data_IF_358833507595
#
_entry.id   IF_358833507595
#
_cell.length_a   1.000
_cell.length_b   1.000
_cell.length_c   1.000
_cell.angle_alpha   90.00
_cell.angle_beta   90.00
_cell.angle_gamma   90.00
#
_symmetry.space_group_name_H-M   'P 1'
#
loop_
_entity.id
_entity.type
_entity.pdbx_description
1 polymer ?
#
# COMPACT_ATOMS: atom_id res chain seq x y z
N UNK A 1 58.21 14.35 -25.79
CA UNK A 1 57.03 15.13 -27.20
C UNK A 1 56.70 13.85 -27.79
N UNK A 2 55.32 14.21 -27.40
CA UNK A 2 53.87 13.63 -28.24
C UNK A 2 52.53 14.67 -27.91
N UNK A 3 51.86 14.94 -29.14
CA UNK A 3 51.33 16.55 -28.81
C UNK A 3 49.61 15.89 -28.54
N UNK A 4 48.97 16.83 -27.79
CA UNK A 4 47.41 17.46 -27.71
C UNK A 4 46.86 17.07 -29.26
N UNK A 5 45.56 17.07 -29.29
CA UNK A 5 44.75 16.57 -30.27
C UNK A 5 43.33 15.77 -29.89
N UNK A 6 42.94 16.50 -28.77
CA UNK A 6 41.45 15.50 -28.43
C UNK A 6 40.16 16.74 -27.90
N UNK A 7 40.37 17.94 -27.96
CA UNK A 7 39.77 18.98 -26.48
C UNK A 7 38.85 20.05 -27.33
N UNK A 8 38.77 20.09 -28.27
CA UNK A 8 38.38 21.74 -29.13
C UNK A 8 37.46 21.41 -29.31
N UNK A 9 35.85 20.02 -29.95
CA UNK A 9 35.21 20.40 -30.38
C UNK A 9 33.99 20.69 -29.18
N UNK A 10 33.82 19.96 -28.03
CA UNK A 10 32.77 19.92 -27.36
C UNK A 10 32.46 21.76 -27.05
N UNK A 11 33.39 21.92 -26.47
CA UNK A 11 33.27 24.03 -25.96
C UNK A 11 33.26 24.58 -27.11
N UNK A 12 33.12 24.51 -28.46
CA UNK A 12 32.54 25.50 -29.68
C UNK A 12 31.18 25.49 -29.95
N UNK A 13 30.40 24.21 -29.41
CA UNK A 13 29.07 24.45 -29.58
C UNK A 13 28.30 24.49 -28.50
N UNK A 14 28.35 24.49 -26.82
CA UNK A 14 28.33 24.92 -25.77
C UNK A 14 28.18 26.84 -26.20
N UNK A 15 29.26 27.34 -26.55
CA UNK A 15 29.41 28.50 -26.88
C UNK A 15 28.36 29.57 -28.08
N UNK A 16 28.07 28.57 -28.90
CA UNK A 16 27.43 28.98 -30.06
C UNK A 16 26.30 29.14 -29.29
N UNK A 17 25.65 27.57 -28.75
CA UNK A 17 24.34 27.81 -28.10
C UNK A 17 23.87 28.88 -27.04
N UNK A 18 25.13 29.04 -25.72
CA UNK A 18 24.70 30.52 -25.13
C UNK A 18 24.62 31.34 -25.62
N UNK A 19 25.11 31.98 -27.23
CA UNK A 19 25.28 33.01 -27.87
C UNK A 19 24.28 33.46 -28.20
N UNK A 20 23.20 32.02 -28.62
CA UNK A 20 22.01 32.22 -29.58
C UNK A 20 20.99 32.17 -28.26
N UNK A 21 21.07 31.54 -27.32
CA UNK A 21 20.28 31.91 -25.99
C UNK A 21 20.48 33.30 -25.72
N UNK A 22 21.64 33.93 -25.68
CA UNK A 22 21.69 35.49 -25.24
C UNK A 22 21.14 36.51 -26.17
N UNK A 23 21.25 36.30 -27.28
CA UNK A 23 20.39 36.91 -28.39
C UNK A 23 19.36 37.21 -29.10
N UNK A 24 18.13 35.80 -28.63
CA UNK A 24 17.11 35.24 -28.68
C UNK A 24 16.16 35.87 -27.40
N UNK A 25 15.90 36.43 -26.76
CA UNK A 25 14.94 37.05 -25.94
C UNK A 25 13.14 37.36 -26.43
N UNK A 26 13.39 37.17 -28.03
CA UNK A 26 12.21 37.62 -28.84
C UNK A 26 10.78 37.19 -28.43
N UNK A 27 9.88 38.27 -28.31
CA UNK A 27 8.37 38.03 -27.80
C UNK A 27 8.02 36.90 -28.62
N UNK A 28 8.15 36.82 -30.13
CA UNK A 28 8.13 35.83 -31.19
C UNK A 28 8.34 34.54 -30.47
N UNK A 29 9.86 34.10 -30.50
CA UNK A 29 10.00 32.86 -29.71
C UNK A 29 9.40 32.32 -28.48
N UNK A 30 9.36 33.27 -27.57
CA UNK A 30 9.16 33.15 -26.59
C UNK A 30 6.92 32.39 -26.76
N UNK A 31 6.41 33.30 -27.44
CA UNK A 31 4.97 33.13 -28.21
C UNK A 31 5.07 31.67 -29.10
N UNK A 32 6.05 31.56 -29.53
CA UNK A 32 6.27 30.25 -30.28
C UNK A 32 6.84 28.93 -29.41
N UNK A 33 6.98 29.12 -28.29
CA UNK A 33 7.31 27.79 -27.45
C UNK A 33 6.63 27.44 -26.83
N UNK A 34 5.10 28.76 -26.30
CA UNK A 34 4.05 28.56 -25.45
C UNK A 34 3.22 27.84 -26.16
N UNK A 35 2.79 28.37 -27.66
CA UNK A 35 2.36 27.64 -28.60
C UNK A 35 2.53 26.36 -28.77
N UNK A 36 3.47 25.48 -28.72
CA UNK A 36 3.99 24.10 -29.01
C UNK A 36 3.91 23.33 -28.02
N UNK A 37 4.29 24.12 -26.99
CA UNK A 37 3.69 23.43 -25.21
C UNK A 37 2.23 23.18 -25.38
N UNK A 38 1.26 24.14 -25.07
CA UNK A 38 0.15 24.38 -25.51
C UNK A 38 -0.41 23.02 -26.41
N UNK A 39 -0.17 23.14 -27.89
CA UNK A 39 -0.57 22.20 -28.71
C UNK A 39 0.07 20.59 -28.06
N UNK A 40 1.15 20.16 -27.52
CA UNK A 40 1.44 19.08 -26.93
C UNK A 40 0.43 18.63 -25.77
N UNK A 41 -0.05 19.64 -24.93
CA UNK A 41 -1.10 19.55 -23.86
C UNK A 41 -2.35 18.82 -24.63
N UNK A 42 -2.90 19.97 -25.76
CA UNK A 42 -3.73 19.57 -25.79
C UNK A 42 -3.94 18.26 -26.52
N UNK A 43 -2.92 17.55 -27.57
CA UNK A 43 -2.29 16.34 -28.27
C UNK A 43 -2.80 15.23 -26.83
N UNK A 44 -2.15 15.45 -25.61
CA UNK A 44 -2.27 14.40 -24.74
C UNK A 44 -3.43 14.69 -23.94
N UNK A 45 -4.33 15.63 -23.84
CA UNK A 45 -5.66 15.58 -23.38
C UNK A 45 -6.68 14.81 -23.96
N UNK A 46 -6.87 15.46 -25.61
CA UNK A 46 -7.42 15.03 -26.51
C UNK A 46 -7.14 13.11 -26.90
N UNK A 47 -6.29 12.63 -26.66
CA UNK A 47 -6.00 11.42 -27.00
C UNK A 47 -5.42 11.01 -28.24
N UNK A 48 -4.91 12.19 -29.22
CA UNK A 48 -4.12 12.14 -29.91
C UNK A 48 -2.97 11.08 -30.18
N UNK A 49 -2.44 10.56 -31.02
CA UNK A 49 -1.45 9.43 -31.64
C UNK A 49 -0.26 10.31 -31.08
N UNK A 50 0.39 10.35 -30.32
CA UNK A 50 2.02 10.60 -30.58
C UNK A 50 2.90 9.89 -30.67
N UNK A 51 4.08 10.43 -31.33
CA UNK A 51 5.37 9.73 -31.70
C UNK A 51 5.95 8.49 -30.67
N UNK A 52 5.65 7.47 -31.58
CA UNK A 52 6.13 6.24 -30.90
C UNK A 52 7.53 6.51 -30.14
N UNK A 53 8.24 6.83 -30.87
CA UNK A 53 9.70 6.83 -30.27
C UNK A 53 10.02 7.37 -28.78
N UNK A 54 8.92 8.06 -29.04
CA UNK A 54 9.05 9.40 -28.13
C UNK A 54 7.95 8.69 -26.54
N UNK A 55 7.12 8.50 -26.95
CA UNK A 55 6.10 7.52 -25.85
C UNK A 55 7.15 6.26 -25.30
N UNK A 56 8.06 5.56 -26.55
CA UNK A 56 8.46 4.05 -25.97
C UNK A 56 9.69 4.73 -25.05
N UNK A 57 10.62 6.25 -25.54
CA UNK A 57 11.40 6.65 -24.54
C UNK A 57 11.20 7.55 -23.09
N UNK A 58 9.84 7.48 -22.85
CA UNK A 58 9.82 7.27 -21.75
C UNK A 58 9.20 6.46 -21.06
N UNK A 59 9.57 5.28 -21.05
CA UNK A 59 9.03 4.20 -20.83
C UNK A 59 9.34 3.63 -19.00
N UNK A 60 10.19 3.99 -19.12
CA UNK A 60 11.61 4.03 -17.29
C UNK A 60 11.12 5.07 -16.71
N UNK A 61 10.39 6.61 -17.08
CA UNK A 61 10.16 7.45 -16.08
C UNK A 61 8.98 6.66 -15.86
N UNK A 62 8.21 6.43 -16.84
CA UNK A 62 6.21 5.89 -16.42
C UNK A 62 6.67 5.20 -15.15
N UNK A 63 7.42 4.25 -15.63
CA UNK A 63 7.29 3.46 -14.63
C UNK A 63 7.70 3.65 -13.16
N UNK A 64 8.67 4.03 -13.08
CA UNK A 64 9.07 5.37 -11.82
C UNK A 64 8.00 5.90 -11.18
N UNK A 65 6.92 6.70 -12.02
CA UNK A 65 6.24 7.63 -11.57
C UNK A 65 4.75 6.77 -11.36
N UNK A 66 4.57 5.42 -11.60
CA UNK A 66 3.71 4.43 -11.11
C UNK A 66 3.96 3.94 -9.84
N UNK A 67 5.56 3.66 -9.61
CA UNK A 67 6.35 3.53 -8.08
C UNK A 67 5.67 4.53 -6.92
N UNK A 68 5.81 6.64 -7.33
CA UNK A 68 5.44 7.20 -6.80
C UNK A 68 3.68 7.04 -6.38
N UNK A 69 2.92 7.27 -7.87
CA UNK A 69 1.33 6.88 -7.09
C UNK A 69 1.31 5.61 -6.21
N UNK A 70 1.57 4.66 -6.28
CA UNK A 70 1.74 3.73 -5.66
C UNK A 70 1.56 3.77 -3.84
N UNK A 71 2.80 4.43 -3.68
CA UNK A 71 3.64 4.93 -2.78
C UNK A 71 2.51 5.84 -2.19
N UNK A 72 2.10 6.84 -2.63
CA UNK A 72 0.97 7.80 -2.66
C UNK A 72 -0.34 7.25 -1.90
N UNK A 73 -0.77 6.00 -2.92
CA UNK A 73 -2.17 5.99 -2.80
C UNK A 73 -2.26 4.74 -1.63
N UNK A 74 -1.25 3.95 -1.54
CA UNK A 74 -1.13 2.91 0.14
C UNK A 74 -1.01 3.57 0.81
N UNK A 75 0.10 4.85 1.04
CA UNK A 75 -0.24 5.22 2.46
C UNK A 75 -1.37 6.05 3.22
N UNK A 76 -2.27 6.52 1.97
CA UNK A 76 -3.54 7.05 2.16
C UNK A 76 -4.83 5.61 2.23
N UNK A 77 -4.35 4.72 1.98
CA UNK A 77 -5.07 3.76 2.06
C UNK A 77 -4.86 2.77 3.73
N UNK A 78 -3.55 2.78 4.33
CA UNK A 78 -3.41 2.85 5.74
C UNK A 78 -4.16 3.59 6.27
N UNK A 79 -3.80 4.67 6.33
CA UNK A 79 -4.54 5.75 7.23
C UNK A 79 -6.08 5.56 7.41
N UNK A 80 -6.79 5.29 6.34
CA UNK A 80 -8.52 4.60 6.47
C UNK A 80 -8.31 3.16 7.22
N UNK A 81 -7.44 2.37 7.18
CA UNK A 81 -6.98 0.88 7.41
C UNK A 81 -6.97 1.53 8.85
N UNK A 82 -6.25 2.29 9.21
CA UNK A 82 -5.41 2.64 10.66
C UNK A 82 -6.81 2.99 11.39
N UNK A 83 -7.98 3.90 11.09
CA UNK A 83 -8.31 4.59 11.49
C UNK A 83 -10.28 3.74 11.41
N UNK A 84 -10.35 2.89 11.02
CA UNK A 84 -11.60 1.69 10.64
C UNK A 84 -11.10 0.51 11.61
N UNK A 85 -9.75 0.17 11.87
CA UNK A 85 -9.10 -0.47 12.84
C UNK A 85 -9.52 0.00 14.25
N UNK A 86 -8.97 1.15 14.49
CA UNK A 86 -9.08 1.98 15.80
C UNK A 86 -10.79 1.96 15.97
N UNK A 87 -11.40 2.12 15.35
CA UNK A 87 -13.12 2.20 15.94
C UNK A 87 -13.83 0.62 15.94
N UNK A 88 -13.28 -0.03 15.68
CA UNK A 88 -13.33 -1.56 15.46
C UNK A 88 -12.77 -1.77 17.11
N UNK A 89 -11.98 -1.85 17.23
CA UNK A 89 -10.99 -2.31 18.52
C UNK A 89 -12.19 -1.63 19.41
N UNK A 90 -12.42 0.05 19.95
CA UNK A 90 -13.30 0.57 20.44
C UNK A 90 -14.50 -0.01 20.85
N UNK A 91 -15.18 -0.77 19.68
CA UNK A 91 -16.48 -1.00 19.82
C UNK A 91 -16.67 -2.21 20.53
N UNK A 92 -15.43 -3.58 19.91
CA UNK A 92 -15.48 -4.59 20.40
C UNK A 92 -15.16 -4.58 21.85
N UNK A 93 -14.60 -3.34 22.34
CA UNK A 93 -13.87 -3.70 23.71
C UNK A 93 -15.25 -2.79 24.75
N UNK A 94 -16.25 -2.25 23.93
CA UNK A 94 -17.26 -1.72 24.71
C UNK A 94 -18.16 -2.81 24.50
N UNK A 95 -18.65 -3.52 24.02
CA UNK A 95 -19.20 -4.53 23.88
C UNK A 95 -18.68 -5.71 24.92
N UNK A 96 -17.73 -6.25 24.88
CA UNK A 96 -17.27 -7.17 25.49
C UNK A 96 -17.04 -6.79 26.87
N UNK A 97 -16.64 -5.44 27.15
CA UNK A 97 -17.06 -5.04 28.77
C UNK A 97 -18.06 -4.95 29.54
N UNK A 98 -19.02 -4.76 28.62
CA UNK A 98 -20.47 -4.70 29.18
C UNK A 98 -20.96 -6.06 29.29
N UNK A 99 -20.70 -6.98 28.32
CA UNK A 99 -21.22 -8.60 28.56
C UNK A 99 -20.29 -8.75 30.00
N UNK A 100 -19.01 -8.52 30.12
CA UNK A 100 -18.48 -8.73 31.47
C UNK A 100 -18.82 -8.42 32.94
N UNK A 101 -19.45 -7.42 32.84
CA UNK A 101 -20.23 -6.89 33.72
C UNK A 101 -21.31 -6.99 33.32
N UNK A 102 -22.09 -7.78 32.60
CA UNK A 102 -23.16 -8.52 33.23
C UNK A 102 -23.35 -10.00 33.33
N UNK A 103 -22.23 -10.29 33.01
CA UNK A 103 -22.11 -11.90 33.77
C UNK A 103 -21.39 -11.60 35.66
N UNK A 104 -20.71 -10.62 35.51
CA UNK A 104 -20.47 -10.37 37.32
C UNK A 104 -22.25 -9.65 38.07
N UNK A 105 -22.81 -9.41 37.67
CA UNK A 105 -23.52 -8.71 37.98
C UNK A 105 -24.53 -10.30 38.01
N UNK A 106 -25.14 -11.37 36.52
CA UNK A 106 -25.40 -12.00 37.19
C UNK A 106 -25.26 -13.44 37.86
N UNK A 107 -24.00 -13.37 37.65
CA UNK A 107 -22.83 -14.09 38.19
C UNK A 107 -23.02 -13.85 40.30
N UNK A 108 -23.24 -12.67 40.63
CA UNK A 108 -23.49 -12.27 42.41
C UNK A 108 -24.95 -12.85 42.60
N UNK A 109 -25.33 -12.92 42.12
CA UNK A 109 -26.99 -13.28 42.47
C UNK A 109 -26.93 -14.99 42.52
N UNK A 110 -26.31 -15.23 41.66
CA UNK A 110 -26.59 -17.04 41.83
C UNK A 110 -24.82 -17.12 43.10
N UNK A 111 -25.64 -17.78 44.07
CA UNK A 111 -24.85 -18.71 45.34
C UNK A 111 -23.82 -20.10 44.91
N UNK A 112 -24.38 -20.41 43.34
CA UNK A 112 -23.74 -21.72 43.03
C UNK A 112 -22.29 -21.79 42.52
N UNK A 113 -22.20 -22.16 42.13
CA UNK A 113 -20.57 -22.81 41.15
C UNK A 113 -20.65 -21.82 40.00
N UNK A 114 -21.30 -21.89 39.42
CA UNK A 114 -21.78 -21.40 38.29
C UNK A 114 -21.50 -20.24 38.44
N UNK A 115 -22.47 -19.51 39.27
CA UNK A 115 -22.40 -18.10 39.53
C UNK A 115 -21.24 -17.78 40.16
N UNK A 116 -19.69 -18.29 40.55
CA UNK A 116 -18.70 -18.00 40.93
C UNK A 116 -17.80 -18.27 39.72
N UNK A 117 -18.31 -19.31 38.48
CA UNK A 117 -17.40 -18.92 37.24
C UNK A 117 -17.77 -17.93 36.34
N UNK A 118 -19.38 -16.98 36.64
CA UNK A 118 -19.67 -16.11 35.97
C UNK A 118 -19.25 -14.98 36.51
N UNK A 119 -18.76 -14.89 37.85
CA UNK A 119 -18.34 -13.74 37.86
C UNK A 119 -16.28 -13.32 37.75
N UNK A 120 -15.66 -14.71 37.44
CA UNK A 120 -14.39 -14.47 37.35
C UNK A 120 -14.49 -14.92 35.62
N UNK A 121 -15.20 -15.36 34.85
CA UNK A 121 -15.28 -14.93 33.63
C UNK A 121 -15.33 -13.76 33.12
N UNK A 122 -16.53 -13.07 33.73
CA UNK A 122 -16.93 -11.44 33.32
C UNK A 122 -16.15 -10.78 34.00
N UNK A 123 -14.98 -11.02 35.16
CA UNK A 123 -13.71 -10.39 35.70
C UNK A 123 -12.48 -10.24 34.30
N UNK A 124 -12.77 -11.01 33.73
CA UNK A 124 -11.56 -11.61 32.60
C UNK A 124 -11.72 -11.20 31.20
N UNK A 125 -13.28 -10.90 30.92
CA UNK A 125 -14.00 -10.33 29.60
C UNK A 125 -13.57 -8.58 29.84
N UNK A 126 -14.04 -8.05 31.34
CA UNK A 126 -13.46 -6.65 31.46
C UNK A 126 -12.37 -6.24 31.74
N UNK A 127 -11.28 -7.48 31.87
CA UNK A 127 -9.48 -6.92 31.77
C UNK A 127 -8.96 -7.42 30.41
N UNK A 128 -9.79 -8.02 29.16
CA UNK A 128 -9.73 -8.14 28.22
C UNK A 128 -9.98 -7.18 27.16
N UNK A 129 -11.09 -6.56 27.59
CA UNK A 129 -11.27 -5.53 26.56
C UNK A 129 -10.73 -4.01 27.15
N UNK A 130 -10.44 -4.00 28.63
CA UNK A 130 -9.13 -2.97 29.08
C UNK A 130 -7.74 -3.38 28.18
N UNK A 131 -7.14 -4.27 28.24
CA UNK A 131 -6.23 -5.09 27.78
C UNK A 131 -5.98 -4.62 25.97
N UNK A 132 -7.36 -4.87 25.26
CA UNK A 132 -7.25 -4.61 23.82
C UNK A 132 -6.97 -3.30 23.76
N UNK A 133 -8.10 -2.30 24.27
CA UNK A 133 -8.04 -0.87 24.26
C UNK A 133 -6.60 -0.05 24.41
N UNK A 134 -5.30 -1.01 25.09
CA UNK A 134 -3.82 -0.48 25.14
C UNK A 134 -3.55 -0.47 23.43
N UNK A 135 -3.96 -1.09 23.05
CA UNK A 135 -3.75 -0.72 21.15
C UNK A 135 -3.97 0.19 20.64
N UNK A 136 -4.76 1.00 20.75
CA UNK A 136 -5.02 2.33 20.41
C UNK A 136 -3.99 3.06 19.90
N UNK A 137 -3.03 3.42 21.45
CA UNK A 137 -2.06 4.14 21.50
C UNK A 137 -0.50 3.86 20.57
N UNK A 138 0.12 3.08 20.19
CA UNK A 138 0.49 2.77 18.89
C UNK A 138 -0.20 2.51 17.52
N UNK A 139 -1.36 2.25 17.44
CA UNK A 139 -2.34 2.96 16.10
C UNK A 139 -2.45 3.77 15.81
N UNK A 140 -2.33 5.09 17.36
CA UNK A 140 -2.50 6.49 16.76
C UNK A 140 -1.19 6.81 16.85
N UNK A 141 -0.35 6.27 17.61
CA UNK A 141 1.14 6.90 16.80
C UNK A 141 1.44 6.68 15.15
N UNK A 142 1.22 5.29 15.16
CA UNK A 142 1.14 4.78 13.30
C UNK A 142 0.43 5.75 12.42
N UNK A 143 -0.93 5.87 12.84
CA UNK A 143 -1.61 7.15 12.35
C UNK A 143 -0.55 8.43 11.99
N UNK A 144 -0.43 8.69 12.85
CA UNK A 144 0.78 10.38 13.07
C UNK A 144 1.95 10.40 12.30
N UNK A 145 2.68 9.70 12.14
CA UNK A 145 3.89 9.09 11.62
C UNK A 145 3.05 8.57 9.60
N UNK A 146 2.57 7.83 9.98
CA UNK A 146 1.89 7.84 8.04
C UNK A 146 1.69 9.63 8.16
N UNK A 147 0.86 10.20 8.37
CA UNK A 147 0.11 11.35 8.10
C UNK A 147 1.42 12.69 7.96
N UNK A 148 2.24 12.56 8.56
CA UNK A 148 3.51 13.40 8.52
C UNK A 148 4.19 12.93 7.68
N UNK A 149 4.66 11.65 7.25
CA UNK A 149 5.38 11.50 6.03
C UNK A 149 4.57 11.60 4.75
N UNK A 150 3.36 11.57 4.93
CA UNK A 150 2.39 12.12 3.41
C UNK A 150 2.39 13.83 3.20
N UNK A 151 2.12 14.36 4.27
CA UNK A 151 2.33 15.51 4.47
C UNK A 151 3.60 16.36 3.88
N UNK A 152 4.66 15.90 4.08
CA UNK A 152 6.05 16.58 4.00
C UNK A 152 6.54 15.49 3.05
N UNK A 153 6.85 14.40 3.03
CA UNK A 153 7.60 13.33 2.20
C UNK A 153 7.07 13.25 0.54
N UNK A 154 5.72 13.07 0.75
CA UNK A 154 5.27 12.46 -0.89
C UNK A 154 4.92 13.91 -1.41
N UNK A 155 4.40 15.13 -0.23
CA UNK A 155 4.31 16.37 -0.90
C UNK A 155 5.65 16.74 -1.64
N UNK A 156 6.53 16.95 -0.45
CA UNK A 156 7.59 17.33 -1.69
C UNK A 156 8.21 16.88 -3.15
N UNK A 157 8.02 15.35 -2.50
CA UNK A 157 8.08 14.44 -4.13
C UNK A 157 7.51 14.86 -5.17
N UNK A 158 5.83 15.16 -5.25
CA UNK A 158 4.96 15.74 -5.78
C UNK A 158 5.30 17.17 -6.54
N UNK A 159 5.36 17.93 -5.86
CA UNK A 159 6.19 19.13 -6.57
C UNK A 159 7.63 19.01 -7.33
N UNK A 160 7.95 18.05 -7.33
CA UNK A 160 9.73 17.67 -8.20
C UNK A 160 9.13 16.77 -9.65
N UNK A 161 8.11 15.87 -9.39
CA UNK A 161 7.55 15.03 -10.09
C UNK A 161 6.59 16.08 -11.20
N UNK A 162 5.67 17.22 -10.40
CA UNK A 162 4.94 18.66 -11.45
C UNK A 162 5.53 18.63 -12.08
N UNK A 163 6.89 19.66 -11.47
CA UNK A 163 8.09 20.16 -12.42
C UNK A 163 8.36 19.53 -13.21
N UNK A 164 8.83 17.92 -13.23
CA UNK A 164 9.55 17.22 -14.18
C UNK A 164 8.67 16.84 -15.41
N UNK A 165 7.12 16.75 -15.01
CA UNK A 165 5.93 16.55 -15.88
C UNK A 165 5.66 18.12 -16.72
N UNK A 166 6.02 18.73 -16.59
CA UNK A 166 5.37 20.30 -17.02
C UNK A 166 6.84 20.32 -17.83
N UNK A 167 8.06 19.97 -17.36
CA UNK A 167 9.61 19.81 -18.51
C UNK A 167 9.34 19.11 -19.64
N UNK A 168 8.59 17.96 -19.29
CA UNK A 168 8.19 16.86 -20.22
C UNK A 168 7.66 17.45 -21.31
N UNK A 169 6.73 18.29 -21.08
CA UNK A 169 5.92 18.40 -22.04
C UNK A 169 6.04 19.67 -22.51
N UNK A 170 7.15 20.52 -22.26
CA UNK A 170 8.14 21.21 -23.02
C UNK A 170 8.97 20.59 -23.73
N UNK A 171 9.45 19.21 -23.24
CA UNK A 171 10.59 19.12 -24.38
C UNK A 171 9.95 18.30 -25.47
N UNK A 172 8.37 17.75 -25.02
CA UNK A 172 7.87 17.25 -26.28
C UNK A 172 7.41 17.71 -27.38
N UNK A 173 6.91 19.44 -26.42
CA UNK A 173 6.58 20.40 -27.27
C UNK A 173 7.65 20.84 -28.17
N UNK A 174 8.91 21.00 -27.83
CA UNK A 174 9.78 21.28 -28.89
C UNK A 174 10.42 20.51 -29.81
N UNK A 175 10.13 18.99 -29.61
CA UNK A 175 10.24 18.37 -30.70
C UNK A 175 9.33 18.37 -31.62
N UNK A 176 8.07 18.51 -31.05
CA UNK A 176 6.98 18.18 -32.26
C UNK A 176 6.96 19.50 -32.76
N UNK A 177 7.78 20.58 -32.53
CA UNK A 177 8.26 22.07 -33.26
C UNK A 177 9.13 22.07 -33.85
N UNK A 178 10.08 20.95 -33.82
CA UNK A 178 11.30 20.54 -34.92
C UNK A 178 11.19 19.60 -35.79
N UNK A 179 10.12 18.88 -35.61
CA UNK A 179 9.11 18.18 -36.78
C UNK A 179 8.87 18.98 -37.48
N UNK A 180 7.94 20.05 -37.12
CA UNK A 180 7.01 20.36 -38.22
C UNK A 180 7.91 21.34 -38.93
N UNK A 181 9.13 21.94 -38.15
CA UNK A 181 10.02 23.10 -39.15
C UNK A 181 10.98 22.09 -40.31
N UNK A 182 11.29 20.87 -39.40
CA UNK A 182 12.21 19.62 -40.43
C UNK A 182 11.44 19.53 -41.85
N UNK A 183 9.66 19.26 -42.14
CA UNK A 183 8.96 19.38 -42.96
C UNK A 183 9.05 20.61 -44.24
N UNK A 184 9.08 21.24 -43.61
CA UNK A 184 9.25 22.46 -44.61
C UNK A 184 10.76 23.57 -44.80
N UNK A 185 12.18 22.07 -44.45
CA UNK A 185 13.34 22.43 -44.65
C UNK A 185 13.35 22.54 -46.21
N UNK A 186 14.34 23.99 -46.38
CA UNK A 186 15.05 23.82 -47.50
C UNK A 186 16.38 24.49 -47.63
N UNK A 187 17.32 23.69 -47.61
CA UNK A 187 18.40 24.17 -47.34
C UNK A 187 19.29 25.11 -48.51
N UNK A 188 18.54 25.68 -49.38
CA UNK A 188 19.54 26.64 -50.08
C UNK A 188 18.55 27.89 -49.98
N UNK A 189 17.64 27.78 -48.58
CA UNK A 189 16.69 29.12 -48.00
C UNK A 189 17.59 29.56 -46.76
N UNK A 190 18.47 29.95 -46.88
CA UNK A 190 19.06 30.58 -45.46
C UNK A 190 18.10 30.77 -44.52
N UNK A 191 17.47 31.79 -44.48
CA UNK A 191 16.37 31.90 -43.73
C UNK A 191 15.05 30.59 -42.66
N UNK A 192 15.37 29.15 -43.74
CA UNK A 192 14.58 28.31 -43.06
C UNK A 192 15.87 27.52 -42.16
N UNK A 193 17.24 27.40 -42.84
CA UNK A 193 18.37 26.84 -41.83
C UNK A 193 18.41 27.71 -40.33
N UNK A 194 17.98 29.13 -40.81
CA UNK A 194 18.60 29.75 -39.48
C UNK A 194 16.74 29.40 -38.20
N UNK A 195 16.17 29.04 -38.70
CA UNK A 195 14.58 28.91 -38.02
C UNK A 195 14.75 27.43 -37.67
N UNK A 196 15.58 26.89 -38.19
CA UNK A 196 15.42 24.96 -37.67
C UNK A 196 16.69 24.89 -36.98
N UNK A 197 18.03 26.06 -36.72
CA UNK A 197 18.95 25.90 -35.90
C UNK A 197 18.45 26.44 -34.50
N UNK A 198 17.41 27.49 -34.44
CA UNK A 198 16.83 27.92 -33.44
C UNK A 198 16.18 26.93 -32.61
N UNK A 199 15.42 25.95 -33.72
CA UNK A 199 14.38 25.05 -32.74
C UNK A 199 15.19 23.74 -32.11
N UNK A 200 16.27 23.59 -32.91
CA UNK A 200 16.91 22.57 -32.05
C UNK A 200 18.13 23.09 -31.09
N UNK A 201 18.04 24.26 -30.88
CA UNK A 201 19.21 24.88 -29.87
C UNK A 201 17.89 24.62 -28.63
N UNK A 202 16.63 24.72 -28.84
CA UNK A 202 15.32 24.72 -27.90
C UNK A 202 15.14 23.66 -27.65
N UNK A 203 15.79 22.85 -28.74
CA UNK A 203 15.33 21.41 -27.88
C UNK A 203 16.50 20.80 -27.24
N UNK A 204 17.27 21.03 -27.83
CA UNK A 204 19.01 20.76 -26.89
C UNK A 204 18.38 21.47 -25.28
N UNK A 205 18.24 22.91 -25.26
CA UNK A 205 17.90 23.23 -23.84
C UNK A 205 16.93 22.34 -23.08
N UNK A 206 15.78 22.31 -23.66
CA UNK A 206 14.40 21.54 -22.92
C UNK A 206 15.00 20.42 -22.67
N UNK A 207 15.49 19.56 -23.30
CA UNK A 207 16.04 18.38 -23.11
C UNK A 207 16.92 18.22 -22.17
N UNK A 208 17.84 18.83 -22.26
CA UNK A 208 19.16 19.19 -20.37
C UNK A 208 18.05 19.17 -19.62
N UNK A 209 16.87 20.28 -19.50
CA UNK A 209 16.33 20.39 -18.02
C UNK A 209 15.21 19.10 -17.89
N UNK A 210 14.95 18.56 -18.83
CA UNK A 210 13.99 17.54 -18.94
C UNK A 210 14.62 16.35 -18.19
N UNK A 211 15.85 15.90 -18.52
CA UNK A 211 16.50 14.63 -18.66
C UNK A 211 17.22 15.26 -16.86
N UNK A 212 17.98 16.57 -16.27
CA UNK A 212 18.00 16.57 -15.23
C UNK A 212 16.60 16.25 -14.00
N UNK A 213 15.53 16.72 -14.25
CA UNK A 213 14.66 16.56 -13.55
C UNK A 213 14.05 15.25 -13.37
N UNK A 214 14.30 14.46 -14.71
CA UNK A 214 14.00 13.20 -14.38
C UNK A 214 15.14 12.52 -13.34
N UNK A 215 16.18 12.55 -13.45
CA UNK A 215 16.86 12.00 -12.69
C UNK A 215 16.82 12.39 -11.00
N UNK A 216 16.03 13.67 -10.88
CA UNK A 216 16.03 14.41 -9.66
C UNK A 216 14.83 13.36 -8.91
N UNK A 217 13.87 13.19 -9.83
CA UNK A 217 12.40 12.42 -9.75
C UNK A 217 12.86 10.78 -9.09
N UNK A 218 13.49 10.64 -9.85
CA UNK A 218 14.15 8.66 -9.85
C UNK A 218 14.93 8.71 -8.27
N UNK A 219 15.78 9.98 -8.29
CA UNK A 219 16.41 9.41 -6.25
C UNK A 219 15.48 10.21 -5.40
N UNK A 220 14.77 11.11 -6.03
CA UNK A 220 13.38 11.17 -4.43
C UNK A 220 12.61 10.05 -4.69
N UNK A 221 12.14 9.58 -5.08
CA UNK A 221 10.95 8.42 -5.68
C UNK A 221 12.09 7.07 -4.69
N UNK A 222 12.99 6.88 -5.13
CA UNK A 222 13.93 5.58 -4.25
C UNK A 222 14.20 6.08 -2.86
N UNK A 223 14.88 6.86 -2.30
CA UNK A 223 14.68 7.83 -1.19
C UNK A 223 13.39 7.69 -0.46
N UNK A 224 12.25 8.26 -1.25
CA UNK A 224 10.67 7.93 -0.98
C UNK A 224 10.35 6.02 -0.55
N UNK A 225 10.77 5.76 -1.25
CA UNK A 225 10.70 4.19 -0.75
C UNK A 225 11.04 3.51 0.40
N UNK A 226 12.26 3.55 0.49
CA UNK A 226 13.42 3.74 1.21
C UNK A 226 12.95 4.00 2.93
N UNK A 227 12.88 5.41 2.71
CA UNK A 227 12.20 6.30 3.76
C UNK A 227 10.87 5.75 4.37
N UNK A 228 10.09 5.28 3.54
CA UNK A 228 8.59 4.38 3.77
C UNK A 228 8.62 3.38 4.62
N UNK A 229 9.73 2.45 4.18
CA UNK A 229 9.94 1.21 4.72
C UNK A 229 10.53 1.27 5.93
N UNK A 230 11.47 2.28 6.42
CA UNK A 230 12.32 2.36 7.68
C UNK A 230 11.05 3.40 8.47
N UNK A 231 10.26 3.96 8.38
CA UNK A 231 9.37 4.31 9.10
C UNK A 231 8.52 3.37 9.60
N UNK A 232 7.69 2.54 8.56
CA UNK A 232 6.71 1.41 9.09
C UNK A 232 7.50 0.13 9.44
N UNK A 233 8.66 -0.21 9.23
CA UNK A 233 9.53 -1.27 10.21
C UNK A 233 9.58 -0.33 11.82
N UNK A 234 9.91 0.31 11.80
CA UNK A 234 10.44 1.03 13.40
C UNK A 234 8.88 1.12 13.31
N UNK A 235 7.96 2.04 13.15
CA UNK A 235 6.74 2.09 14.07
C UNK A 235 5.31 1.17 14.07
N UNK A 236 5.79 0.23 12.95
CA UNK A 236 4.79 -1.28 13.63
C UNK A 236 5.42 -2.04 14.63
N UNK A 237 6.90 -1.94 15.00
CA UNK A 237 7.26 -3.17 16.54
C UNK A 237 6.67 -2.00 17.25
N UNK A 238 6.64 -0.95 17.95
CA UNK A 238 5.22 -1.19 18.82
C UNK A 238 3.90 -1.72 19.18
N UNK A 239 3.57 -1.49 17.75
CA UNK A 239 2.03 -2.16 17.68
C UNK A 239 1.98 -3.89 17.56
N UNK A 240 3.03 -4.42 17.66
CA UNK A 240 3.21 -5.89 17.45
C UNK A 240 3.35 -6.59 18.49
N UNK A 241 4.59 -5.58 19.48
CA UNK A 241 4.63 -5.97 20.60
C UNK A 241 3.92 -5.55 21.68
N UNK A 242 2.73 -4.56 21.52
CA UNK A 242 1.82 -4.66 22.33
C UNK A 242 0.55 -5.48 22.14
N UNK A 243 0.29 -5.76 20.54
CA UNK A 243 -0.63 -6.95 20.11
C UNK A 243 -0.22 -8.25 20.65
N UNK A 244 0.95 -8.56 20.71
CA UNK A 244 1.83 -9.98 21.55
C UNK A 244 1.11 -9.57 22.96
N UNK A 245 1.63 -9.06 23.78
CA UNK A 245 1.62 -8.63 24.93
C UNK A 245 0.03 -8.74 25.51
N UNK A 246 -0.52 -7.99 24.51
CA UNK A 246 -2.36 -8.41 24.56
C UNK A 246 -2.75 -9.90 25.14
N UNK A 247 -2.16 -10.92 23.93
CA UNK A 247 -2.84 -12.15 23.72
C UNK A 247 -1.68 -12.65 24.61
N UNK A 248 -1.28 -12.67 24.85
CA UNK A 248 -0.55 -13.15 26.24
C UNK A 248 -1.08 -12.97 27.00
N UNK A 249 -1.17 -11.92 27.78
CA UNK A 249 -2.37 -11.34 28.75
C UNK A 249 -3.42 -12.55 29.11
N UNK A 250 -4.36 -12.37 27.99
CA UNK A 250 -5.65 -12.36 27.61
C UNK A 250 -5.47 -14.30 28.01
N UNK A 251 -4.69 -14.86 26.97
CA UNK A 251 -4.97 -16.23 27.11
C UNK A 251 -4.43 -16.82 28.65
N UNK A 252 -3.40 -16.30 29.18
CA UNK A 252 -2.70 -16.74 30.73
C UNK A 252 -4.31 -16.59 31.54
N UNK A 253 -4.73 -15.16 31.47
CA UNK A 253 -6.22 -15.13 32.21
C UNK A 253 -7.16 -16.40 32.09
N UNK A 254 -7.73 -16.44 30.49
CA UNK A 254 -8.54 -17.00 30.21
C UNK A 254 -8.09 -18.52 30.29
N UNK A 255 -7.29 -19.44 30.60
CA UNK A 255 -6.87 -20.67 30.79
C UNK A 255 -6.63 -20.54 32.34
N UNK A 256 -6.67 -20.07 33.24
CA UNK A 256 -6.59 -20.34 34.77
C UNK A 256 -8.13 -20.12 34.91
N UNK A 257 -9.56 -19.42 33.81
CA UNK A 257 -10.14 -19.76 33.98
C UNK A 257 -10.76 -20.95 34.12
N UNK A 258 -10.39 -21.49 32.66
CA UNK A 258 -10.41 -22.73 32.37
C UNK A 258 -9.98 -24.35 33.55
N UNK A 259 -9.07 -24.15 33.86
CA UNK A 259 -8.56 -24.66 34.84
C UNK A 259 -9.48 -24.73 36.25
N UNK A 260 -9.77 -23.33 36.71
CA UNK A 260 -11.38 -23.50 37.05
C UNK A 260 -12.46 -24.17 36.90
N UNK A 261 -13.16 -24.57 35.95
CA UNK A 261 -13.64 -25.09 35.29
C UNK A 261 -13.82 -26.45 35.17
N UNK A 262 -12.21 -27.42 35.32
CA UNK A 262 -11.91 -28.47 35.62
C UNK A 262 -12.54 -29.52 37.04
N UNK A 263 -11.96 -28.34 37.97
CA UNK A 263 -12.48 -28.84 39.50
C UNK A 263 -14.27 -28.77 39.71
N UNK A 264 -14.91 -28.31 38.69
CA UNK A 264 -16.57 -28.75 38.46
C UNK A 264 -16.85 -30.59 38.33
N UNK A 265 -16.99 -31.01 39.64
CA UNK A 265 -17.91 -31.87 39.81
C UNK A 265 -18.96 -31.86 39.01
N UNK A 266 -19.85 -32.78 38.30
CA UNK A 266 -21.05 -33.14 38.00
C UNK A 266 -21.77 -32.44 38.87
N UNK A 267 -22.67 -31.33 38.81
CA UNK A 267 -23.48 -30.91 40.05
C UNK A 267 -24.74 -32.53 39.67
N UNK A 268 -24.65 -33.34 40.78
CA UNK A 268 -25.54 -33.82 41.05
C UNK A 268 -26.88 -33.13 40.58
N UNK A 269 -27.17 -32.76 39.29
CA UNK A 269 -28.49 -32.30 38.77
C UNK A 269 -29.38 -34.02 38.82
N UNK A 270 -29.70 -33.98 40.30
CA UNK A 270 -31.49 -34.56 39.69
C UNK A 270 -32.32 -33.44 38.99
N UNK A 271 -32.13 -34.20 38.04
CA UNK A 271 -33.43 -33.63 36.83
C UNK A 271 -34.79 -33.08 37.84
N UNK A 272 -34.65 -31.71 37.78
CA UNK A 272 -35.98 -31.09 38.29
C UNK A 272 -36.73 -31.31 37.00
N UNK A 273 -38.00 -32.22 36.75
CA UNK A 273 -38.78 -31.89 35.53
C UNK A 273 -39.65 -30.31 35.60
N UNK A 274 -38.91 -29.90 35.13
CA UNK A 274 -39.50 -28.43 34.57
C UNK A 274 -40.18 -28.57 33.35
N UNK A 275 -41.29 -28.51 33.05
CA UNK A 275 -42.01 -28.31 32.17
C UNK A 275 -41.86 -27.58 31.43
N UNK A 276 -41.45 -27.74 30.16
CA UNK A 276 -41.09 -26.92 29.33
C UNK A 276 -42.78 -26.58 28.71
N UNK A 277 -42.86 -25.30 28.61
CA UNK A 277 -43.44 -24.21 28.13
C UNK A 277 -43.08 -23.38 27.06
N UNK A 278 -42.74 -24.07 25.83
CA UNK A 278 -42.88 -23.08 24.64
C UNK A 278 -41.69 -21.87 24.61
N UNK A 279 -40.08 -22.82 23.98
CA UNK A 279 -39.87 -21.84 22.58
C UNK A 279 -39.69 -22.69 21.73
N UNK A 280 -40.20 -22.33 20.63
CA UNK A 280 -40.58 -22.47 19.52
C UNK A 280 -39.22 -22.72 18.11
N UNK A 281 -38.54 -23.78 17.94
CA UNK A 281 -37.97 -23.61 16.66
C UNK A 281 -36.48 -23.15 16.95
N UNK A 282 -35.25 -23.74 15.84
CA UNK A 282 -35.12 -24.51 15.22
C UNK A 282 -33.83 -25.64 15.97
N UNK A 283 -33.60 -26.59 15.90
CA UNK A 283 -34.41 -27.68 14.57
C UNK A 283 -32.51 -27.80 14.09
N UNK A 284 -32.07 -28.62 15.40
CA UNK A 284 -30.95 -30.12 14.86
C UNK A 284 -30.77 -30.71 15.99
N UNK A 285 -30.93 -32.14 15.71
CA UNK A 285 -30.85 -33.29 16.61
C UNK A 285 -29.55 -33.92 16.43
N UNK A 286 -28.28 -33.97 17.32
CA UNK A 286 -27.40 -35.27 17.90
C UNK A 286 -27.17 -35.79 18.15
N UNK A 287 -27.88 -36.94 17.96
CA UNK A 287 -27.79 -38.39 18.76
C UNK A 287 -26.53 -38.94 18.66
N UNK A 288 -25.49 -39.11 19.94
CA UNK A 288 -24.54 -39.61 19.71
C UNK A 288 -24.27 -40.70 20.09
N UNK A 289 -24.32 -41.93 19.76
CA UNK A 289 -24.01 -42.84 20.11
C UNK A 289 -22.92 -43.38 19.58
N UNK A 290 -22.04 -43.60 20.25
CA UNK A 290 -20.54 -44.21 20.06
C UNK A 290 -19.97 -45.84 19.72
N UNK A 291 -19.45 -45.87 18.77
CA UNK A 291 -18.76 -46.83 17.63
C UNK A 291 -18.37 -47.04 16.96
N UNK A 292 -16.88 -47.02 16.43
CA UNK A 292 -16.54 -47.16 15.46
C UNK A 292 -17.43 -47.98 14.51
N UNK A 293 -17.76 -47.20 12.62
CA UNK A 293 -17.03 -48.09 11.49
C UNK A 293 -17.31 -46.85 10.32
N UNK A 294 -16.38 -47.08 9.38
CA UNK A 294 -16.65 -46.02 8.27
C UNK A 294 -18.20 -45.66 7.40
N UNK A 295 -18.43 -44.60 6.98
CA UNK A 295 -19.38 -44.53 5.66
C UNK A 295 -18.31 -43.54 4.81
N UNK A 296 -18.38 -44.34 3.59
CA UNK A 296 -17.71 -44.06 2.17
C UNK A 296 -19.27 -43.32 1.39
N UNK A 297 -18.95 -42.30 0.85
CA UNK A 297 -19.91 -41.70 0.12
C UNK A 297 -18.64 -41.28 -1.36
N UNK A 298 -19.51 -41.99 -2.49
CA UNK A 298 -18.77 -41.75 -3.52
C UNK A 298 -19.95 -41.00 -4.16
N UNK A 299 -19.07 -39.19 -4.71
CA UNK A 299 -19.87 -38.38 -5.62
C UNK A 299 -19.57 -38.85 -6.89
N UNK A 300 -20.44 -38.86 -7.79
CA UNK A 300 -20.65 -38.54 -9.04
C UNK A 300 -20.32 -37.54 -9.84
N UNK A 301 -19.42 -37.61 -10.81
CA UNK A 301 -19.35 -35.70 -11.31
C UNK A 301 -18.19 -35.19 -10.78
N UNK A 302 -16.78 -35.58 -11.60
CA UNK A 302 -15.32 -35.15 -11.11
C UNK A 302 -15.38 -33.39 -11.56
N UNK A 303 -14.64 -32.76 -10.92
CA UNK A 303 -12.99 -32.51 -11.02
C UNK A 303 -12.49 -31.84 -9.93
N UNK A 304 -11.27 -32.25 -10.19
CA UNK A 304 -9.93 -32.42 -8.69
C UNK A 304 -9.53 -30.58 -8.25
N UNK A 305 -9.19 -30.81 -7.04
CA UNK A 305 -8.69 -30.00 -6.02
C UNK A 305 -7.76 -30.13 -4.98
N UNK A 306 -6.54 -30.40 -4.92
CA UNK A 306 -5.37 -30.79 -4.13
C UNK A 306 -5.94 -30.77 -2.50
N UNK A 307 -5.71 -31.69 -1.64
CA UNK A 307 -5.98 -32.39 -0.54
C UNK A 307 -4.52 -31.40 0.28
N UNK A 308 -5.72 -31.05 1.29
CA UNK A 308 -4.86 -30.55 2.26
C UNK A 308 -5.27 -31.49 3.42
N UNK A 309 -4.57 -31.94 4.46
CA UNK A 309 -4.72 -32.92 5.34
C UNK A 309 -5.36 -32.22 6.57
N UNK A 310 -6.57 -33.26 6.87
CA UNK A 310 -7.38 -33.03 7.92
C UNK A 310 -6.93 -32.89 9.13
N UNK A 311 -6.93 -31.86 10.16
CA UNK A 311 -6.89 -31.91 11.22
C UNK A 311 -8.09 -31.72 12.40
N UNK A 312 -8.68 -32.13 12.75
CA UNK A 312 -9.25 -32.43 13.82
C UNK A 312 -8.97 -31.39 15.02
N UNK A 313 -9.55 -30.45 15.30
CA UNK A 313 -9.89 -29.96 16.16
C UNK A 313 -10.75 -28.61 15.58
N UNK A 314 -12.23 -28.45 16.00
CA UNK A 314 -12.94 -27.46 15.97
C UNK A 314 -13.10 -26.31 16.79
N UNK A 315 -11.56 -26.19 17.72
CA UNK A 315 -11.36 -25.38 19.05
C UNK A 315 -10.55 -24.09 18.96
N UNK A 316 -10.69 -23.64 17.62
CA UNK A 316 -10.20 -22.37 17.93
C UNK A 316 -10.47 -21.51 16.51
N UNK A 317 -11.47 -21.63 16.07
CA UNK A 317 -11.63 -21.08 14.38
C UNK A 317 -12.11 -20.04 14.09
N UNK A 318 -12.57 -18.77 15.23
CA UNK A 318 -12.58 -17.33 15.15
C UNK A 318 -11.09 -16.78 15.43
N UNK A 319 -10.24 -17.60 16.43
CA UNK A 319 -8.69 -16.88 16.70
C UNK A 319 -7.86 -17.27 15.47
N UNK A 320 -8.17 -18.35 14.96
CA UNK A 320 -7.44 -18.38 13.91
C UNK A 320 -7.72 -17.85 12.59
N UNK A 321 -8.93 -17.53 12.45
CA UNK A 321 -9.87 -16.84 11.61
C UNK A 321 -8.70 -15.46 11.38
N UNK A 322 -8.78 -14.98 12.39
CA UNK A 322 -8.50 -13.61 12.69
C UNK A 322 -6.98 -14.13 12.80
N UNK A 323 -6.29 -14.35 13.07
CA UNK A 323 -4.95 -14.38 12.66
C UNK A 323 -4.69 -14.51 11.03
N UNK A 324 -5.03 -15.46 10.46
CA UNK A 324 -5.47 -15.65 9.00
C UNK A 324 -5.74 -14.29 8.60
N UNK A 325 -6.31 -13.21 9.11
CA UNK A 325 -7.06 -12.04 8.37
C UNK A 325 -5.97 -10.94 8.37
N UNK A 326 -5.23 -11.07 9.49
CA UNK A 326 -4.19 -10.24 9.79
C UNK A 326 -3.15 -10.59 9.13
N UNK A 327 -2.97 -11.53 9.30
CA UNK A 327 -1.72 -11.97 8.42
C UNK A 327 -1.35 -12.02 7.04
N UNK A 328 -2.84 -11.88 6.45
CA UNK A 328 -3.11 -12.03 5.16
C UNK A 328 -3.34 -10.46 4.54
N UNK A 329 -3.77 -9.65 5.55
CA UNK A 329 -3.34 -8.08 5.52
C UNK A 329 -2.46 -7.76 5.36
N UNK A 330 -1.44 -8.45 6.30
CA UNK A 330 -0.07 -7.98 6.61
C UNK A 330 0.66 -8.43 5.17
N UNK A 331 0.57 -9.58 4.62
CA UNK A 331 1.05 -10.35 3.47
C UNK A 331 0.94 -9.09 2.38
N UNK A 332 -0.54 -9.10 2.06
CA UNK A 332 -0.60 -8.03 0.54
C UNK A 332 -0.27 -6.98 0.59
N UNK A 333 0.28 -6.23 2.13
CA UNK A 333 0.87 -5.17 2.16
C UNK A 333 2.22 -5.41 2.08
N UNK A 334 2.98 -6.32 2.15
CA UNK A 334 4.45 -6.54 2.11
C UNK A 334 4.65 -7.02 0.61
N UNK A 335 4.04 -7.96 -0.41
CA UNK A 335 4.12 -8.61 -1.44
C UNK A 335 3.66 -7.99 -2.70
N UNK A 336 3.44 -6.38 -1.97
CA UNK A 336 2.97 -5.77 -3.16
C UNK A 336 5.07 -4.90 -3.99
N UNK A 337 5.65 -4.96 -2.84
CA UNK A 337 6.89 -4.06 -2.86
C UNK A 337 7.79 -5.30 -3.24
N UNK A 338 7.94 -7.13 -3.00
CA UNK A 338 8.57 -7.89 -3.73
C UNK A 338 8.75 -8.03 -4.78
N UNK A 339 7.25 -7.86 -5.74
CA UNK A 339 7.17 -8.05 -6.87
C UNK A 339 7.58 -7.00 -8.13
N UNK A 340 7.93 -6.22 -7.98
CA UNK A 340 8.58 -5.22 -8.95
C UNK A 340 10.42 -4.99 -8.60
N UNK A 341 11.03 -5.71 -7.37
CA UNK A 341 12.23 -5.76 -7.20
C UNK A 341 12.48 -6.93 -8.42
N UNK A 342 12.07 -8.10 -8.26
CA UNK A 342 12.41 -9.04 -9.28
C UNK A 342 12.48 -8.29 -11.03
N UNK A 343 11.56 -7.66 -11.52
CA UNK A 343 11.27 -6.96 -12.48
C UNK A 343 12.34 -6.38 -12.73
N UNK A 344 12.78 -6.04 -12.18
CA UNK A 344 13.86 -4.71 -12.40
C UNK A 344 15.37 -5.07 -12.18
N UNK A 345 15.30 -6.37 -12.10
CA UNK A 345 17.17 -7.21 -11.99
C UNK A 345 17.03 -8.21 -13.67
N UNK A 346 15.67 -8.51 -14.09
CA UNK A 346 15.96 -9.36 -14.97
C UNK A 346 15.91 -8.64 -16.65
N UNK A 347 15.48 -7.32 -16.46
CA UNK A 347 15.56 -6.41 -17.90
C UNK A 347 17.40 -5.84 -18.14
N UNK A 348 18.19 -6.53 -17.11
CA UNK A 348 19.42 -5.68 -16.85
C UNK A 348 20.45 -6.88 -17.52
N UNK A 349 19.97 -7.97 -17.82
CA UNK A 349 21.09 -9.05 -18.44
C UNK A 349 20.53 -9.39 -19.48
N UNK A 350 20.07 -9.05 -20.61
CA UNK A 350 20.06 -9.79 -21.72
C UNK A 350 20.03 -8.47 -23.24
N UNK A 351 21.62 -8.03 -23.26
CA UNK A 351 22.14 -7.88 -24.44
C UNK A 351 23.37 -7.38 -24.25
N UNK A 352 24.52 -8.38 -24.93
CA UNK A 352 25.70 -8.20 -25.18
C UNK A 352 26.04 -9.05 -26.05
#
# INVERSE_FOLDING_TARGET
MNTDSGSKSCSAVNIFDRFVQSQDSSVVNKFQQKYWKTKQTLIKVTGKKEDQHVVASDADLDAKLEVFHSVQRTCMELLKVIEQYQRRICLLSQEENELGRFLRSQGSQDKSWAGKIMQATGKALCFSSQQRLALRVPLCRLYQEVETFRYRAISDTWLTVNRMEQSRTEYRGALLWMKDVSQELDPDTHKHMEKFRKVQAQVRFTKASFDKLKNDVCQKVDLLGASRCNLLSHVLTNYQTTLLHFWEKTSHTMAAIHESFKGCRPCNLSEPKVRLSSWNTCGLSCSVNGASRAVSVRSKDGNFQRCLPSCSDTRNSALSALIHHLFFVFYRLISVDDDLHKDTVQSGTASV
#
